data_IF_832245284313
#
_entry.id   IF_832245284313
#
_cell.length_a   1.000
_cell.length_b   1.000
_cell.length_c   1.000
_cell.angle_alpha   90.00
_cell.angle_beta   90.00
_cell.angle_gamma   90.00
#
_symmetry.space_group_name_H-M   'P 1'
#
loop_
_entity.id
_entity.type
_entity.pdbx_description
1 polymer ?
#
# COMPACT_ATOMS: atom_id res chain seq x y z
N UNK A 1 29.56 17.60 11.56
CA UNK A 1 28.71 16.77 10.82
C UNK A 1 27.50 17.01 11.81
N UNK A 2 26.78 17.01 11.21
CA UNK A 2 24.97 17.52 11.37
C UNK A 2 24.55 15.95 11.29
N UNK A 3 22.98 16.10 11.71
CA UNK A 3 22.16 14.89 11.10
C UNK A 3 20.94 15.68 10.89
N UNK A 4 20.40 15.32 9.96
CA UNK A 4 19.06 15.52 9.52
C UNK A 4 18.02 14.60 9.88
N UNK A 5 17.01 14.91 10.42
CA UNK A 5 15.94 13.93 10.78
C UNK A 5 14.61 14.42 10.36
N UNK A 6 13.78 13.68 9.79
CA UNK A 6 12.37 13.70 9.93
C UNK A 6 11.35 12.64 10.17
N UNK A 7 10.42 12.84 11.27
CA UNK A 7 9.28 12.04 11.26
C UNK A 7 7.99 11.52 10.77
N UNK A 8 7.86 10.63 10.07
CA UNK A 8 6.61 11.19 9.33
C UNK A 8 5.27 9.68 9.96
N UNK A 9 4.39 9.52 9.61
CA UNK A 9 3.53 8.98 9.36
C UNK A 9 3.24 8.15 8.04
N UNK A 10 3.32 7.22 7.66
CA UNK A 10 2.95 6.32 6.52
C UNK A 10 1.59 5.26 6.73
N UNK A 11 0.62 5.04 5.65
CA UNK A 11 -0.13 4.59 5.85
C UNK A 11 -0.08 3.63 4.24
N UNK A 12 -0.22 2.28 4.40
CA UNK A 12 -0.25 1.61 3.23
C UNK A 12 -1.70 1.94 2.53
N UNK A 13 -2.19 1.43 1.29
CA UNK A 13 -3.48 1.28 0.94
C UNK A 13 -4.24 -0.07 1.70
N UNK A 14 -5.12 0.48 1.64
CA UNK A 14 -6.10 -1.35 2.43
C UNK A 14 -6.88 -1.76 0.83
N UNK A 15 -6.99 -2.91 0.90
CA UNK A 15 -7.23 -3.75 0.17
C UNK A 15 -8.70 -3.84 0.06
N UNK A 16 -9.53 -3.92 -1.60
CA UNK A 16 -10.69 -3.65 -1.66
C UNK A 16 -11.15 -4.83 -1.44
N UNK A 17 -13.28 -4.54 -1.17
CA UNK A 17 -13.41 -5.96 -0.47
C UNK A 17 -13.86 -6.83 -1.79
N UNK A 18 -14.08 -7.84 -1.74
CA UNK A 18 -14.73 -9.03 -2.83
C UNK A 18 -15.83 -8.64 -2.72
N UNK A 19 -16.70 -8.78 -3.94
CA UNK A 19 -18.03 -8.48 -4.20
C UNK A 19 -18.65 -9.66 -4.12
N UNK A 20 -19.77 -9.70 -3.45
CA UNK A 20 -21.40 -10.39 -3.58
C UNK A 20 -21.73 -9.98 -4.87
N UNK A 21 -21.84 -10.88 -5.72
CA UNK A 21 -22.82 -10.81 -6.81
C UNK A 21 -23.25 -12.19 -7.20
N UNK A 22 -24.76 -11.84 -8.16
CA UNK A 22 -24.98 -12.87 -8.86
C UNK A 22 -25.60 -12.73 -10.49
N UNK A 23 -24.83 -13.01 -11.10
CA UNK A 23 -25.46 -13.32 -12.75
C UNK A 23 -26.95 -13.08 -12.81
N UNK A 24 -27.86 -12.06 -13.11
CA UNK A 24 -29.48 -12.27 -13.31
C UNK A 24 -29.15 -12.21 -14.73
N UNK A 25 -30.02 -12.82 -16.26
CA UNK A 25 -30.62 -12.94 -17.04
C UNK A 25 -31.74 -12.92 -17.60
N UNK A 26 -32.15 -12.34 -18.56
CA UNK A 26 -33.85 -12.85 -18.63
C UNK A 26 -34.19 -14.12 -18.75
N UNK A 27 -33.42 -15.10 -19.35
CA UNK A 27 -33.78 -16.34 -19.15
C UNK A 27 -32.76 -17.27 -18.09
N UNK A 28 -31.95 -16.62 -17.71
CA UNK A 28 -31.40 -17.18 -16.07
C UNK A 28 -31.41 -15.73 -14.80
N UNK A 29 -32.56 -16.33 -14.54
CA UNK A 29 -32.72 -15.52 -12.90
C UNK A 29 -32.29 -15.48 -11.69
N UNK A 30 -31.63 -17.11 -12.21
CA UNK A 30 -31.11 -17.81 -10.56
C UNK A 30 -29.60 -17.95 -10.48
N UNK A 31 -28.85 -17.49 -11.67
CA UNK A 31 -27.76 -17.22 -12.45
C UNK A 31 -26.42 -17.91 -11.13
N UNK A 32 -25.51 -18.16 -11.66
CA UNK A 32 -24.58 -18.61 -10.61
C UNK A 32 -23.35 -17.02 -10.17
N UNK A 33 -22.58 -17.17 -8.99
CA UNK A 33 -22.33 -16.28 -8.50
C UNK A 33 -20.93 -15.04 -9.36
N UNK A 34 -20.89 -14.19 -9.65
CA UNK A 34 -20.12 -13.50 -10.51
C UNK A 34 -19.93 -12.15 -9.87
N UNK A 35 -19.24 -12.17 -8.36
CA UNK A 35 -18.79 -11.76 -7.76
C UNK A 35 -17.13 -11.48 -8.06
N UNK A 36 -16.51 -10.18 -8.50
CA UNK A 36 -15.43 -10.40 -8.69
C UNK A 36 -14.65 -9.77 -6.99
N UNK A 37 -13.16 -9.93 -7.19
CA UNK A 37 -12.15 -10.07 -6.39
C UNK A 37 -11.82 -8.43 -6.03
N UNK A 38 -11.60 -7.71 -5.31
CA UNK A 38 -10.82 -6.16 -4.80
C UNK A 38 -9.51 -6.31 -5.29
N UNK A 39 -9.58 -4.85 -5.27
CA UNK A 39 -8.01 -4.70 -5.63
C UNK A 39 -7.08 -4.92 -4.23
N UNK A 40 -5.63 -4.45 -4.54
CA UNK A 40 -4.59 -4.58 -4.03
C UNK A 40 -4.72 -3.03 -3.64
N UNK A 41 -4.10 -3.04 -2.00
CA UNK A 41 -4.29 -1.46 -1.61
C UNK A 41 -2.59 -1.03 -2.19
N UNK A 42 -2.20 -0.06 -2.44
CA UNK A 42 -0.63 0.94 -2.44
C UNK A 42 -0.01 0.32 -1.97
N UNK A 43 1.62 0.39 -2.34
CA UNK A 43 2.73 0.37 -1.31
C UNK A 43 2.83 1.80 -1.13
N UNK A 44 4.15 1.98 0.01
CA UNK A 44 4.68 2.98 0.01
C UNK A 44 5.73 2.32 -0.16
N UNK A 45 6.77 3.05 -1.02
CA UNK A 45 8.01 2.79 -1.64
C UNK A 45 9.00 4.06 -1.33
N UNK A 46 10.05 3.80 -0.66
CA UNK A 46 11.36 4.43 -0.50
C UNK A 46 12.21 4.55 -2.14
N UNK A 47 12.43 6.05 -2.23
CA UNK A 47 13.28 5.95 -3.67
C UNK A 47 14.47 6.74 -2.95
N UNK A 48 15.76 6.15 -3.12
CA UNK A 48 16.61 7.22 -3.13
C UNK A 48 16.69 8.44 -4.62
N UNK A 49 17.26 9.63 -4.51
CA UNK A 49 16.97 10.43 -5.29
C UNK A 49 18.07 11.62 -5.17
N UNK A 50 19.45 11.49 -5.71
CA UNK A 50 20.37 12.39 -5.51
C UNK A 50 19.80 13.81 -5.71
N UNK A 51 19.04 14.32 -6.23
CA UNK A 51 18.63 15.71 -6.40
C UNK A 51 18.17 15.97 -4.90
N UNK A 52 17.50 15.14 -3.93
CA UNK A 52 17.47 15.83 -2.22
C UNK A 52 18.37 15.39 -1.81
N UNK A 53 19.04 16.72 -1.11
CA UNK A 53 19.96 17.50 -0.14
C UNK A 53 19.88 16.62 1.41
N UNK A 54 18.46 17.36 1.43
CA UNK A 54 18.15 17.14 2.99
C UNK A 54 16.57 16.35 3.11
N UNK A 55 16.17 16.45 4.16
CA UNK A 55 14.78 16.00 4.51
C UNK A 55 13.79 16.66 4.86
N UNK A 56 14.08 17.86 4.48
CA UNK A 56 13.05 19.26 4.56
C UNK A 56 11.64 19.19 4.30
N UNK A 57 12.05 17.98 3.24
CA UNK A 57 9.94 18.13 2.09
C UNK A 57 9.30 17.30 2.86
N UNK A 58 9.92 16.22 3.77
CA UNK A 58 9.40 15.19 5.17
C UNK A 58 8.41 15.82 6.13
N UNK A 59 9.33 17.33 6.48
CA UNK A 59 8.90 18.11 7.36
C UNK A 59 7.70 18.71 7.29
N UNK A 60 7.37 19.05 6.11
CA UNK A 60 6.35 19.65 5.51
C UNK A 60 5.39 19.00 5.29
N UNK A 61 5.60 17.36 4.74
CA UNK A 61 4.78 16.74 4.52
C UNK A 61 4.85 15.08 5.45
N UNK A 62 4.12 15.24 6.53
CA UNK A 62 4.39 14.39 7.66
C UNK A 62 3.61 13.23 7.88
N UNK A 63 2.34 13.04 6.59
CA UNK A 63 2.00 11.62 6.76
C UNK A 63 1.32 11.63 5.31
N UNK A 64 2.09 10.17 4.82
CA UNK A 64 2.29 10.19 3.72
C UNK A 64 0.86 8.28 3.48
N UNK A 65 -0.09 8.46 2.62
CA UNK A 65 -0.47 7.32 2.15
C UNK A 65 -0.28 6.95 0.97
N UNK A 66 -0.52 5.68 0.77
CA UNK A 66 -1.42 5.05 -0.39
C UNK A 66 -2.80 5.27 -1.13
N UNK A 67 -3.03 4.58 -2.43
CA UNK A 67 -4.35 4.89 -2.29
C UNK A 67 -4.49 3.26 -2.08
N UNK A 68 -6.17 3.27 -1.66
CA UNK A 68 -6.53 1.85 -1.66
C UNK A 68 -7.39 1.55 -2.82
N UNK A 69 -7.30 -0.24 -3.07
CA UNK A 69 -7.56 -0.92 -3.81
C UNK A 69 -9.20 -0.52 -4.22
N UNK A 70 -9.60 -1.04 -5.12
CA UNK A 70 -11.29 -0.64 -5.52
C UNK A 70 -12.01 -1.89 -5.22
N UNK A 71 -13.43 -2.13 -4.47
CA UNK A 71 -13.70 -3.22 -4.55
C UNK A 71 -14.42 -3.64 -5.69
N UNK A 72 -14.38 -5.10 -5.10
CA UNK A 72 -14.67 -5.81 -7.08
C UNK A 72 -16.22 -5.75 -7.12
N UNK A 73 -16.48 -5.68 -8.56
CA UNK A 73 -18.20 -5.83 -8.97
C UNK A 73 -18.75 -6.91 -9.56
N UNK A 74 -20.06 -6.81 -9.93
CA UNK A 74 -20.28 -8.04 -10.75
C UNK A 74 -19.60 -8.12 -12.19
N UNK A 75 -20.57 -9.09 -12.40
CA UNK A 75 -19.55 -9.63 -13.93
C UNK A 75 -18.22 -10.23 -13.44
N UNK A 76 -17.32 -11.21 -12.72
CA UNK A 76 -16.22 -10.88 -12.29
C UNK A 76 -15.57 -9.90 -12.40
N UNK A 77 -15.80 -8.33 -12.11
CA UNK A 77 -15.30 -7.79 -12.70
C UNK A 77 -14.08 -7.37 -11.60
N UNK A 78 -12.75 -7.32 -11.53
CA UNK A 78 -11.89 -7.06 -10.46
C UNK A 78 -11.95 -5.84 -10.17
N UNK A 79 -11.69 -5.16 -8.67
CA UNK A 79 -11.06 -3.80 -8.82
C UNK A 79 -9.60 -3.10 -8.54
N UNK A 80 -9.61 -2.21 -9.11
CA UNK A 80 -8.14 -1.87 -9.61
C UNK A 80 -7.62 -1.97 -8.46
N UNK A 81 -6.07 -2.10 -8.97
CA UNK A 81 -5.06 -2.14 -7.29
C UNK A 81 -4.80 -0.56 -7.59
N UNK A 82 -5.23 -0.70 -6.38
CA UNK A 82 -4.38 1.04 -5.83
C UNK A 82 -3.17 1.73 -6.26
N UNK A 83 -2.72 2.73 -6.49
CA UNK A 83 -1.27 3.48 -6.82
C UNK A 83 -0.58 3.16 -5.68
N UNK A 84 0.75 3.20 -6.01
CA UNK A 84 2.30 2.89 -4.67
C UNK A 84 2.21 4.30 -4.48
N UNK A 85 2.92 4.75 -3.45
CA UNK A 85 3.15 6.21 -3.02
C UNK A 85 4.79 6.23 -2.91
N UNK A 86 5.44 6.51 -3.58
CA UNK A 86 6.62 7.04 -3.84
C UNK A 86 7.06 8.08 -3.01
N UNK A 87 8.04 7.64 -2.03
CA UNK A 87 8.87 8.92 -0.97
C UNK A 87 10.05 9.21 -1.55
N UNK A 88 10.52 10.06 -2.39
CA UNK A 88 11.99 10.15 -2.60
C UNK A 88 12.59 10.87 -1.29
N UNK A 89 14.04 10.19 -0.82
CA UNK A 89 14.68 10.71 0.05
C UNK A 89 16.23 10.61 -0.27
N UNK A 90 17.16 11.77 0.14
CA UNK A 90 18.59 11.56 -0.51
C UNK A 90 19.27 10.31 -0.33
N UNK A 91 20.23 9.95 -1.00
CA UNK A 91 21.15 8.87 -1.03
C UNK A 91 21.99 9.33 0.83
N UNK A 92 21.88 8.09 0.62
CA UNK A 92 22.52 7.73 2.36
C UNK A 92 21.38 8.31 3.47
N UNK A 93 20.18 7.94 3.29
CA UNK A 93 19.08 8.05 4.35
C UNK A 93 18.80 6.99 4.79
N UNK A 94 18.56 7.08 6.53
CA UNK A 94 18.21 5.76 6.97
C UNK A 94 17.07 5.50 7.72
N UNK A 95 16.25 4.60 7.84
CA UNK A 95 14.98 5.01 8.20
C UNK A 95 15.10 3.74 9.32
N UNK A 96 14.46 4.55 10.68
CA UNK A 96 14.00 3.47 11.70
C UNK A 96 12.56 3.14 12.02
N UNK A 97 12.21 2.66 13.12
CA UNK A 97 10.79 2.35 13.83
C UNK A 97 10.60 3.25 14.52
N UNK A 98 9.66 4.64 14.17
CA UNK A 98 9.79 5.79 15.56
C UNK A 98 9.63 4.79 16.79
N UNK A 99 8.65 3.72 16.59
CA UNK A 99 8.16 3.07 18.40
C UNK A 99 8.77 2.21 18.81
N UNK A 100 9.45 1.93 18.47
CA UNK A 100 10.43 0.78 18.80
C UNK A 100 11.96 1.14 18.44
N UNK A 101 12.70 2.29 17.71
CA UNK A 101 14.15 2.30 17.59
C UNK A 101 14.65 2.01 16.98
N UNK A 102 14.02 0.24 15.74
CA UNK A 102 14.75 -0.32 14.92
C UNK A 102 14.94 0.03 14.17
N UNK A 103 16.37 -0.21 13.28
CA UNK A 103 16.22 -0.54 12.15
C UNK A 103 15.45 -0.89 11.09
N UNK A 104 15.14 -0.47 10.31
CA UNK A 104 14.29 -0.85 8.86
C UNK A 104 14.83 -1.08 7.54
N UNK A 105 15.66 0.09 7.12
CA UNK A 105 16.69 0.00 5.97
C UNK A 105 17.28 1.20 5.88
N UNK A 106 18.22 1.21 4.27
CA UNK A 106 18.76 2.17 4.40
C UNK A 106 19.05 2.23 2.98
N UNK A 107 18.75 3.49 2.43
CA UNK A 107 18.88 3.69 0.28
C UNK A 107 20.40 4.64 0.45
N UNK A 108 21.31 4.12 -0.09
CA UNK A 108 22.12 4.40 -0.33
C UNK A 108 22.80 4.71 -2.23
N UNK A 109 22.20 4.47 -2.82
CA UNK A 109 22.51 4.55 -4.10
C UNK A 109 21.34 5.32 -4.97
N UNK A 110 20.91 6.34 -6.11
CA UNK A 110 20.24 6.92 -6.87
C UNK A 110 19.33 5.83 -7.79
N UNK A 111 18.34 6.11 -7.20
CA UNK A 111 16.95 5.06 -8.07
C UNK A 111 17.11 3.36 -6.92
N UNK A 112 17.62 3.36 -5.96
CA UNK A 112 17.38 2.79 -5.34
C UNK A 112 16.04 2.39 -4.50
N UNK A 113 14.74 1.01 -4.74
CA UNK A 113 14.05 1.45 -4.29
C UNK A 113 13.55 0.14 -2.68
N UNK A 114 12.82 0.76 -1.75
CA UNK A 114 12.62 -0.22 -0.72
C UNK A 114 11.04 -0.13 -0.91
N UNK A 115 10.60 -0.99 -0.75
CA UNK A 115 9.27 -1.37 0.13
C UNK A 115 9.02 -1.44 1.27
N UNK A 116 8.67 -0.15 2.23
CA UNK A 116 8.28 0.37 3.68
C UNK A 116 7.23 -0.33 4.23
N UNK A 117 6.34 -0.11 3.26
CA UNK A 117 4.86 -1.06 3.52
C UNK A 117 4.15 -1.71 2.49
N UNK A 118 4.10 -2.84 2.62
CA UNK A 118 3.22 -3.23 1.91
C UNK A 118 1.92 -2.84 1.87
N UNK A 119 0.75 -2.94 0.74
CA UNK A 119 -0.41 -2.62 0.76
C UNK A 119 -1.40 -4.05 1.42
N UNK A 120 -2.31 -3.79 1.68
CA UNK A 120 -3.35 -4.66 1.93
C UNK A 120 -3.85 -5.41 1.02
N UNK A 121 -3.80 -6.84 1.36
CA UNK A 121 -4.28 -7.72 -0.25
C UNK A 121 -5.66 -7.61 -0.64
N UNK A 122 -6.46 -7.65 -1.68
CA UNK A 122 -8.04 -7.44 -2.26
C UNK A 122 -8.72 -8.46 -1.76
N UNK A 123 -10.25 -8.44 -1.32
CA UNK A 123 -10.57 -9.76 -0.35
C UNK A 123 -11.28 -10.75 -2.48
N UNK A 124 -11.06 -11.49 -1.81
CA UNK A 124 -12.18 -12.64 -2.65
C UNK A 124 -13.72 -12.80 -3.08
N UNK A 125 -13.82 -12.54 -4.12
CA UNK A 125 -15.05 -12.29 -4.74
C UNK A 125 -15.99 -13.98 -4.27
N UNK A 126 -17.27 -13.39 -4.53
CA UNK A 126 -18.04 -14.62 -4.13
C UNK A 126 -18.18 -15.77 -4.78
N UNK A 127 -17.61 -15.49 -6.25
CA UNK A 127 -17.01 -16.57 -7.30
C UNK A 127 -16.04 -17.24 -6.89
N UNK A 128 -14.99 -17.00 -6.12
CA UNK A 128 -14.23 -17.39 -5.64
C UNK A 128 -14.48 -19.17 -4.26
N UNK A 129 -15.80 -18.65 -4.25
CA UNK A 129 -16.38 -19.65 -3.12
C UNK A 129 -17.27 -20.55 -3.52
N UNK A 130 -17.70 -20.77 -4.72
CA UNK A 130 -18.67 -21.98 -5.37
C UNK A 130 -17.99 -23.30 -5.02
N UNK A 131 -18.80 -24.30 -4.40
CA UNK A 131 -18.34 -25.09 -4.46
C UNK A 131 -19.88 -26.10 -4.68
N UNK A 132 -19.51 -27.47 -4.83
CA UNK A 132 -20.59 -28.67 -5.16
C UNK A 132 -21.64 -28.87 -4.98
N UNK A 133 -21.08 -27.93 -3.12
CA UNK A 133 -22.34 -28.21 -1.97
C UNK A 133 -22.65 -27.07 -1.63
N UNK A 134 -22.49 -25.67 -2.34
CA UNK A 134 -23.07 -24.32 -1.89
C UNK A 134 -22.36 -23.55 -3.68
N UNK A 135 -23.07 -24.11 -4.78
CA UNK A 135 -23.58 -23.41 -5.51
C UNK A 135 -23.66 -22.03 -5.71
N UNK A 136 -24.30 -20.96 -4.73
CA UNK A 136 -24.69 -19.81 -4.68
C UNK A 136 -24.19 -19.13 -3.02
N UNK A 137 -22.97 -18.82 -3.32
CA UNK A 137 -22.30 -18.46 -1.64
C UNK A 137 -22.45 -16.84 -2.07
N UNK A 138 -23.30 -16.25 -0.88
CA UNK A 138 -23.45 -15.26 -0.22
C UNK A 138 -22.46 -14.19 0.90
N UNK A 139 -21.60 -14.38 0.46
CA UNK A 139 -20.59 -14.04 1.49
C UNK A 139 -19.31 -13.90 0.03
N UNK A 140 -18.24 -12.56 0.71
CA UNK A 140 -17.08 -12.42 -0.08
C UNK A 140 -16.35 -12.43 1.12
N UNK A 141 -14.61 -12.38 0.83
CA UNK A 141 -13.77 -12.09 1.44
C UNK A 141 -13.43 -10.09 1.32
N UNK A 142 -13.54 -9.38 2.94
CA UNK A 142 -12.62 -8.16 3.06
C UNK A 142 -11.76 -8.03 2.57
N UNK A 143 -11.94 -7.01 2.23
CA UNK A 143 -9.98 -6.26 1.30
C UNK A 143 -9.01 -6.71 3.26
N UNK A 144 -7.82 -6.60 3.45
CA UNK A 144 -7.12 -6.39 4.46
C UNK A 144 -6.95 -5.15 4.51
N UNK A 145 -6.54 -4.66 6.01
CA UNK A 145 -6.93 -3.76 6.55
C UNK A 145 -5.63 -2.79 6.17
N UNK A 146 -5.20 -1.92 6.16
CA UNK A 146 -4.15 -0.89 5.89
C UNK A 146 -3.60 -1.04 7.56
N UNK A 147 -2.36 -0.50 7.43
CA UNK A 147 -0.97 -0.61 8.53
C UNK A 147 -1.33 0.57 8.83
N UNK A 148 -0.66 1.60 9.63
CA UNK A 148 -0.04 2.61 9.65
C UNK A 148 1.12 2.71 10.88
N UNK A 149 2.35 2.71 10.22
CA UNK A 149 3.62 2.83 10.97
C UNK A 149 4.36 4.33 11.17
N UNK A 150 5.23 4.78 11.94
CA UNK A 150 5.30 5.81 12.70
C UNK A 150 7.35 5.74 11.94
N UNK A 151 7.59 6.25 11.34
CA UNK A 151 8.64 6.17 10.71
C UNK A 151 9.83 7.54 11.26
N UNK A 152 11.15 7.41 11.54
CA UNK A 152 12.39 8.38 11.64
C UNK A 152 13.49 7.90 10.70
N UNK A 153 13.25 9.13 9.69
CA UNK A 153 14.51 9.14 8.68
C UNK A 153 15.73 10.12 9.26
N UNK A 154 16.97 9.47 8.93
CA UNK A 154 17.85 10.05 9.20
C UNK A 154 19.24 10.08 8.19
N UNK A 155 19.88 11.47 7.98
CA UNK A 155 20.55 11.49 7.10
C UNK A 155 21.98 12.16 7.64
N UNK A 156 22.80 12.08 7.54
CA UNK A 156 24.15 12.30 7.74
C UNK A 156 24.94 13.66 7.18
N UNK A 157 24.78 15.02 7.46
CA UNK A 157 25.39 15.83 6.57
C UNK A 157 26.85 15.90 7.07
N UNK A 158 27.56 15.83 6.35
CA UNK A 158 28.89 16.58 6.33
C UNK A 158 28.91 18.02 6.46
N UNK A 159 29.37 18.40 7.47
CA UNK A 159 30.40 19.83 7.78
C UNK A 159 30.84 20.02 6.68
N UNK A 160 30.50 21.04 5.97
CA UNK A 160 31.95 21.61 5.05
C UNK A 160 32.77 22.37 5.96
N UNK A 161 33.84 21.79 5.62
CA UNK A 161 35.10 22.60 6.41
C UNK A 161 35.93 23.26 5.20
N UNK A 162 35.17 24.13 4.87
CA UNK A 162 35.40 24.93 4.01
C UNK A 162 37.15 25.56 3.87
#
# INVERSE_FOLDING_TARGET
>A
MFIDRAEISVKAGKGGDGAVHFRREIYEPAGGPDGGDGGDGGDIILRGDRNYWTLLHLRFQRHIRAEHGEPGGGQKRYGKKGEDQIIPVPCGTIAYDAETGEYICDITDHGEEVVLMKGGRGGLGNTRFKTSTNQAPRYAQPGEPYEERYVIFELKLLADVG
#
